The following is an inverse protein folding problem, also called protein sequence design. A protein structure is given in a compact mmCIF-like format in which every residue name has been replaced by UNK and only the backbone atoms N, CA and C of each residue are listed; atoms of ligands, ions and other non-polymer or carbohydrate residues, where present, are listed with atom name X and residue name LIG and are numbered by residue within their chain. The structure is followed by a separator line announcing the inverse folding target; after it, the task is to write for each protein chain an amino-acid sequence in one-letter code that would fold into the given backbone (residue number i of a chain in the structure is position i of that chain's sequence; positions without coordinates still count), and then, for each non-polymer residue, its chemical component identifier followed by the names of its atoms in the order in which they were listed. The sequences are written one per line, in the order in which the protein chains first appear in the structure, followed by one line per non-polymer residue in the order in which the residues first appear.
data_IF_564024251789
#
_entry.id   IF_564024251789
#
_cell.length_a   1.000
_cell.length_b   1.000
_cell.length_c   1.000
_cell.angle_alpha   90.00
_cell.angle_beta   90.00
_cell.angle_gamma   90.00
#
_symmetry.space_group_name_H-M   'P 1'
#
loop_
_entity.id
_entity.type
_entity.pdbx_description
1 polymer ?
#
# COMPACT_ATOMS: atom_id res chain seq x y z
N UNK A 1 1.90 -14.46 -22.89
CA UNK A 1 3.29 -13.44 -22.82
C UNK A 1 3.49 -13.51 -21.31
N UNK A 2 4.53 -13.97 -20.89
CA UNK A 2 5.37 -13.58 -19.36
C UNK A 2 5.20 -12.32 -18.96
N UNK A 3 4.79 -12.03 -18.15
CA UNK A 3 4.54 -10.78 -17.14
C UNK A 3 6.44 -11.00 -17.11
N UNK A 4 7.34 -10.00 -17.33
CA UNK A 4 8.53 -10.30 -17.21
C UNK A 4 9.30 -10.07 -15.96
N UNK A 5 8.18 -9.32 -15.23
CA UNK A 5 8.36 -9.11 -13.92
C UNK A 5 7.00 -8.70 -12.89
N UNK A 6 7.30 -9.19 -11.78
CA UNK A 6 5.95 -9.40 -10.96
C UNK A 6 5.96 -8.79 -9.71
N UNK A 7 4.58 -7.44 -10.04
CA UNK A 7 4.53 -6.88 -8.87
C UNK A 7 3.79 -6.82 -7.58
N UNK A 8 4.68 -7.16 -6.13
CA UNK A 8 3.72 -7.21 -5.22
C UNK A 8 3.14 -5.65 -4.23
N UNK A 9 2.13 -5.96 -3.27
CA UNK A 9 1.43 -4.86 -3.00
C UNK A 9 1.11 -5.10 -1.45
N UNK A 10 2.21 -4.37 -0.63
CA UNK A 10 1.36 -4.29 1.09
C UNK A 10 0.30 -3.78 1.19
N UNK A 11 -0.32 -3.88 1.51
CA UNK A 11 -1.28 -3.06 2.38
C UNK A 11 -1.35 -3.25 3.64
N UNK A 12 -0.98 -1.61 4.56
CA UNK A 12 -0.55 -0.99 5.34
C UNK A 12 -1.96 -1.20 6.16
N UNK A 13 -1.97 -1.75 7.27
CA UNK A 13 -3.40 -1.97 7.93
C UNK A 13 -3.03 -1.90 9.78
N UNK A 14 -1.70 -1.09 10.39
CA UNK A 14 -1.74 -1.10 11.76
C UNK A 14 -1.77 0.22 12.34
N UNK A 15 -2.25 0.81 11.89
CA UNK A 15 -2.79 2.85 11.92
C UNK A 15 -3.45 2.21 13.59
N UNK A 16 -3.17 3.03 14.07
CA UNK A 16 -3.86 2.80 15.62
C UNK A 16 -5.28 3.58 15.69
N UNK A 17 -5.79 4.02 14.49
CA UNK A 17 -7.60 4.66 14.45
C UNK A 17 -7.54 5.62 16.18
N UNK A 18 -6.52 6.30 17.03
CA UNK A 18 -6.76 6.89 17.82
C UNK A 18 -7.89 7.99 17.70
N UNK A 19 -7.67 8.90 16.72
CA UNK A 19 -9.00 9.73 16.95
C UNK A 19 -10.29 8.95 15.96
N UNK A 20 -10.63 7.85 15.94
CA UNK A 20 -11.98 7.00 15.16
C UNK A 20 -12.82 6.39 16.53
N UNK A 21 -11.69 6.53 17.79
CA UNK A 21 -12.54 5.86 18.42
C UNK A 21 -12.81 4.13 18.80
N UNK A 22 -12.53 4.07 17.62
CA UNK A 22 -13.03 2.49 16.99
C UNK A 22 -11.61 2.04 16.22
N UNK A 23 -11.49 0.78 15.56
CA UNK A 23 -10.57 0.31 14.66
C UNK A 23 -11.16 0.80 13.22
N UNK A 24 -11.19 2.17 12.73
CA UNK A 24 -11.07 2.54 11.00
C UNK A 24 -11.49 1.81 10.31
N UNK A 25 -10.46 1.01 10.41
CA UNK A 25 -10.54 -0.33 8.69
C UNK A 25 -11.91 -1.14 8.94
N UNK A 26 -12.33 -1.37 10.02
CA UNK A 26 -13.07 -2.29 10.17
C UNK A 26 -14.90 -1.22 10.12
N UNK A 27 -14.85 0.47 10.36
CA UNK A 27 -15.90 0.87 10.00
C UNK A 27 -16.75 0.86 8.49
N UNK A 28 -17.90 0.57 8.66
CA UNK A 28 -18.78 0.51 7.62
C UNK A 28 -18.42 1.52 6.53
N UNK A 29 -18.41 1.27 5.35
CA UNK A 29 -17.99 2.51 3.84
C UNK A 29 -18.74 1.32 2.68
N UNK A 30 -19.76 1.69 1.94
CA UNK A 30 -20.53 1.40 1.18
C UNK A 30 -21.10 -0.11 1.25
N UNK A 31 -21.56 -0.06 3.15
CA UNK A 31 -22.02 -1.47 2.89
C UNK A 31 -20.97 -2.74 3.66
N UNK A 32 -19.70 -2.63 3.65
CA UNK A 32 -18.67 -3.57 4.05
C UNK A 32 -17.55 -2.68 5.08
N UNK A 33 -16.44 -3.23 5.44
CA UNK A 33 -15.56 -3.09 6.40
C UNK A 33 -14.31 -1.64 4.92
N UNK A 34 -14.33 -0.74 5.70
CA UNK A 34 -13.65 0.06 4.55
C UNK A 34 -12.31 -0.36 4.21
N UNK A 35 -11.45 -1.06 4.82
CA UNK A 35 -10.12 -1.90 4.38
C UNK A 35 -10.46 -2.76 2.86
N UNK A 36 -11.88 -3.37 3.14
CA UNK A 36 -12.57 -4.06 1.74
C UNK A 36 -12.12 -3.14 0.63
N UNK A 37 -12.48 -1.88 0.48
CA UNK A 37 -12.10 -0.80 -0.62
C UNK A 37 -10.19 -0.96 -0.76
N UNK A 38 -9.60 -1.22 -0.18
CA UNK A 38 -7.88 -1.88 -0.77
C UNK A 38 -8.21 -3.25 -1.12
N UNK A 39 -8.80 -3.81 -0.51
CA UNK A 39 -8.74 -5.48 -0.89
C UNK A 39 -9.44 -5.32 -2.59
N UNK A 40 -10.54 -4.54 -3.22
CA UNK A 40 -11.07 -4.08 -4.01
C UNK A 40 -10.15 -3.74 -4.93
N UNK A 41 -9.38 -2.13 -5.05
CA UNK A 41 -8.45 -1.89 -5.34
C UNK A 41 -7.19 -2.66 -6.20
N UNK A 42 -6.58 -3.40 -5.26
CA UNK A 42 -5.19 -4.33 -5.21
C UNK A 42 -6.12 -5.61 -6.52
N UNK A 43 -7.00 -5.81 -6.34
CA UNK A 43 -7.61 -6.93 -6.98
C UNK A 43 -7.53 -7.16 -8.36
N UNK A 44 -6.40 -7.26 -9.02
CA UNK A 44 -6.40 -7.26 -11.02
C UNK A 44 -4.72 -8.04 -10.95
N UNK A 45 -5.16 -8.46 -12.33
CA UNK A 45 -4.01 -9.05 -13.05
C UNK A 45 -2.56 -8.77 -12.82
N UNK A 46 -2.46 -7.18 -12.41
CA UNK A 46 -1.03 -6.22 -12.35
C UNK A 46 -0.52 -6.45 -11.20
N UNK A 47 -1.27 -7.04 -10.09
CA UNK A 47 -0.58 -7.35 -8.51
C UNK A 47 -0.55 -8.61 -8.55
N UNK A 48 0.47 -9.33 -8.49
CA UNK A 48 1.19 -10.93 -8.44
C UNK A 48 0.67 -11.53 -7.03
N UNK A 49 0.66 -10.59 -6.11
CA UNK A 49 0.55 -11.10 -5.02
C UNK A 49 0.25 -9.65 -3.88
N UNK A 50 -0.33 -9.90 -2.91
CA UNK A 50 -0.81 -9.10 -1.89
C UNK A 50 -0.92 -9.33 -0.38
N UNK A 51 -0.25 -8.65 0.35
CA UNK A 51 -0.07 -8.86 1.80
C UNK A 51 -0.89 -7.94 2.47
N UNK A 52 -1.75 -8.20 3.44
CA UNK A 52 -2.03 -6.84 4.81
C UNK A 52 -1.06 -6.81 5.84
N UNK A 53 -0.67 -6.14 6.38
CA UNK A 53 0.07 -6.13 7.71
C UNK A 53 -0.67 -5.25 8.64
N UNK A 54 -0.75 -5.86 9.97
CA UNK A 54 -2.14 -5.47 11.02
C UNK A 54 -0.96 -5.47 12.28
N UNK A 55 -2.05 -4.89 13.14
CA UNK A 55 -1.79 -5.04 14.72
C UNK A 55 -3.15 -5.58 15.16
N UNK A 56 -4.42 -5.34 14.21
CA UNK A 56 -5.50 -5.93 14.76
C UNK A 56 -5.91 -7.12 14.41
N UNK A 57 -6.63 -8.24 15.61
CA UNK A 57 -6.49 -9.71 15.41
C UNK A 57 -8.00 -9.31 14.62
N UNK A 58 -8.87 -8.53 14.95
CA UNK A 58 -10.04 -8.42 14.09
C UNK A 58 -9.82 -8.03 12.24
N UNK A 59 -8.59 -7.46 12.41
CA UNK A 59 -8.51 -7.46 10.54
C UNK A 59 -8.13 -8.69 9.92
N UNK A 60 -7.21 -9.21 11.21
CA UNK A 60 -6.35 -10.36 10.79
C UNK A 60 -7.73 -11.71 9.96
N UNK A 61 -8.65 -11.51 11.38
CA UNK A 61 -10.26 -12.46 11.07
C UNK A 61 -10.80 -11.90 9.16
N UNK A 62 -10.79 -11.00 9.34
CA UNK A 62 -11.50 -10.35 8.15
C UNK A 62 -10.71 -11.11 7.17
N UNK A 63 -9.17 -10.36 6.87
CA UNK A 63 -8.48 -10.68 6.27
C UNK A 63 -8.24 -12.46 5.82
N UNK A 64 -8.51 -13.15 6.55
CA UNK A 64 -8.62 -15.09 6.52
C UNK A 64 -9.81 -15.53 6.21
N UNK A 65 -10.84 -14.38 6.70
CA UNK A 65 -12.53 -14.85 5.69
C UNK A 65 -12.27 -14.53 4.41
N UNK A 66 -11.32 -13.54 3.46
CA UNK A 66 -11.19 -13.24 2.22
C UNK A 66 -10.31 -13.63 1.37
N UNK A 67 -9.85 -14.63 2.39
CA UNK A 67 -8.83 -15.77 1.66
C UNK A 67 -7.18 -14.84 1.57
N UNK A 68 -7.09 -13.71 2.05
CA UNK A 68 -5.79 -12.60 1.77
C UNK A 68 -4.69 -13.05 2.97
N UNK A 69 -3.29 -13.18 2.96
CA UNK A 69 -2.58 -13.10 3.16
C UNK A 69 -2.46 -11.95 4.04
N UNK A 70 -2.09 -12.44 5.91
CA UNK A 70 -1.93 -11.22 6.73
C UNK A 70 -0.89 -11.57 7.34
N UNK A 71 0.23 -10.76 7.89
CA UNK A 71 0.71 -10.46 9.33
C UNK A 71 0.23 -9.69 9.89
N UNK A 72 0.22 -10.33 11.22
CA UNK A 72 -0.05 -10.02 12.72
C UNK A 72 0.98 -9.64 13.45
N UNK A 73 1.38 -8.58 14.07
CA UNK A 73 2.66 -7.74 14.65
C UNK A 73 2.31 -7.03 15.83
N UNK A 74 2.82 -6.42 16.61
CA UNK A 74 2.97 -6.24 17.76
C UNK A 74 3.71 -4.75 18.13
N UNK A 75 4.47 -4.82 17.32
CA UNK A 75 5.79 -3.75 17.06
C UNK A 75 5.33 -2.28 16.36
N UNK A 76 6.12 -0.93 17.09
CA UNK A 76 5.39 0.09 16.93
C UNK A 76 5.59 1.15 15.90
N UNK A 77 6.45 0.69 15.11
CA UNK A 77 7.18 1.32 13.80
C UNK A 77 6.70 1.79 12.68
N UNK A 78 6.39 2.42 11.97
CA UNK A 78 6.01 2.23 10.60
C UNK A 78 6.89 1.73 10.06
N UNK A 79 8.17 1.56 10.03
CA UNK A 79 9.10 0.77 9.42
C UNK A 79 9.15 -1.18 9.30
N UNK A 80 8.25 -1.24 10.73
CA UNK A 80 8.06 -2.32 11.03
C UNK A 80 7.13 -3.09 10.15
N UNK A 81 6.04 -2.25 9.67
CA UNK A 81 5.13 -1.91 8.56
C UNK A 81 5.55 -2.53 7.46
N UNK A 82 6.30 -1.70 7.10
CA UNK A 82 6.95 -1.75 5.69
C UNK A 82 8.09 -2.88 5.61
N UNK A 83 8.55 -3.25 7.01
CA UNK A 83 10.19 -4.42 6.56
C UNK A 83 9.03 -6.07 6.68
N UNK A 84 7.72 -6.39 7.64
CA UNK A 84 7.19 -7.17 7.84
C UNK A 84 6.55 -7.65 6.32
N UNK A 85 5.81 -6.60 5.90
CA UNK A 85 4.99 -6.54 4.44
C UNK A 85 5.96 -7.08 3.67
N UNK A 86 7.24 -6.46 3.46
CA UNK A 86 7.85 -7.01 2.46
C UNK A 86 9.00 -8.29 2.26
N UNK A 87 9.34 -8.15 3.31
CA UNK A 87 9.82 -9.85 3.99
C UNK A 87 9.04 -10.55 3.30
N UNK A 88 7.14 -10.70 3.87
CA UNK A 88 6.30 -11.49 3.65
C UNK A 88 5.66 -11.57 2.01
N UNK A 89 5.67 -11.11 1.38
CA UNK A 89 6.20 -11.05 -0.41
C UNK A 89 7.05 -11.60 -0.98
N UNK A 90 8.29 -11.69 -0.42
CA UNK A 90 9.43 -11.76 -0.73
C UNK A 90 9.53 -13.28 -0.79
N UNK A 91 8.61 -13.97 0.72
CA UNK A 91 8.88 -14.78 0.63
C UNK A 91 7.79 -15.96 -0.14
N UNK A 92 6.85 -14.98 -0.65
CA UNK A 92 5.81 -16.08 -1.45
C UNK A 92 6.17 -15.53 -2.78
N UNK A 93 6.87 -14.69 -3.00
CA UNK A 93 7.47 -14.71 -4.61
C UNK A 93 8.45 -13.54 -4.30
N UNK A 94 9.64 -14.89 -4.60
CA UNK A 94 11.10 -14.07 -4.37
C UNK A 94 11.83 -12.83 -5.13
N UNK A 95 10.52 -13.12 -6.83
CA UNK A 95 11.58 -12.29 -8.06
C UNK A 95 10.74 -11.41 -8.07
N UNK A 96 10.34 -10.72 -7.23
CA UNK A 96 9.09 -9.34 -7.50
C UNK A 96 10.12 -8.02 -7.67
N UNK A 97 10.28 -7.38 -9.11
CA UNK A 97 10.62 -6.68 -9.57
C UNK A 97 10.31 -5.07 -9.12
N UNK A 98 9.28 -5.08 -7.98
CA UNK A 98 8.83 -4.25 -7.20
C UNK A 98 7.70 -4.16 -5.91
N UNK A 99 7.57 -3.78 -5.13
CA UNK A 99 6.88 -3.51 -4.13
C UNK A 99 5.83 -2.42 -4.18
N UNK A 100 5.09 -2.19 -4.27
CA UNK A 100 3.39 -1.48 -3.81
C UNK A 100 3.35 -0.96 -2.35
N UNK A 101 3.23 0.12 -1.83
CA UNK A 101 2.88 0.04 -0.43
C UNK A 101 1.50 0.87 -0.85
N UNK A 102 0.71 0.47 0.07
CA UNK A 102 -0.86 1.16 -0.01
C UNK A 102 -1.44 1.02 1.18
N UNK A 103 -2.04 2.26 1.99
CA UNK A 103 -2.65 2.43 3.43
C UNK A 103 -4.02 1.64 2.86
N UNK A 104 -4.71 1.24 3.93
CA UNK A 104 -5.80 0.66 3.98
C UNK A 104 -6.90 0.89 4.26
N UNK A 105 -6.76 2.67 4.70
CA UNK A 105 -7.71 3.54 4.84
C UNK A 105 -8.44 4.86 3.70
N UNK A 106 -7.62 4.64 2.30
CA UNK A 106 -8.13 5.09 1.20
C UNK A 106 -9.54 4.82 1.17
N UNK A 107 -10.61 5.23 1.14
CA UNK A 107 -12.14 4.76 0.54
C UNK A 107 -12.43 4.75 -1.08
N UNK A 108 -11.59 5.92 -1.76
CA UNK A 108 -12.14 6.07 -2.83
C UNK A 108 -10.98 5.80 -3.78
N UNK A 109 -9.94 5.29 -3.58
CA UNK A 109 -8.95 4.72 -3.92
C UNK A 109 -9.50 3.52 -5.09
N UNK A 110 -9.14 3.44 -6.36
CA UNK A 110 -10.08 2.77 -7.61
C UNK A 110 -8.79 1.53 -8.07
N UNK A 111 -9.01 1.02 -8.56
CA UNK A 111 -8.38 -0.55 -9.38
C UNK A 111 -7.28 0.28 -10.19
N UNK A 112 -8.12 1.35 -10.87
CA UNK A 112 -7.07 1.74 -11.83
C UNK A 112 -6.37 2.94 -11.59
N UNK A 113 -6.20 3.21 -10.40
CA UNK A 113 -5.00 4.10 -10.02
C UNK A 113 -4.15 3.18 -9.34
N UNK A 114 -4.35 1.96 -9.14
CA UNK A 114 -3.11 0.69 -9.03
C UNK A 114 -2.80 0.35 -10.33
N UNK A 115 -3.39 0.08 -11.06
CA UNK A 115 -3.44 -0.40 -12.37
C UNK A 115 -2.22 1.07 -13.05
N UNK A 116 -2.46 2.17 -12.92
CA UNK A 116 -1.68 3.05 -13.74
C UNK A 116 -0.19 3.17 -13.24
N UNK A 117 0.35 3.27 -11.79
CA UNK A 117 1.48 3.28 -10.89
C UNK A 117 1.99 2.00 -11.46
N UNK A 118 1.24 0.86 -11.61
CA UNK A 118 1.85 -0.57 -12.11
C UNK A 118 2.81 -0.10 -13.58
N UNK A 119 1.66 0.33 -14.44
CA UNK A 119 1.78 0.18 -15.76
C UNK A 119 2.83 1.63 -16.18
N UNK A 120 3.28 2.69 -14.96
CA UNK A 120 3.93 3.67 -15.22
C UNK A 120 5.36 3.26 -14.55
N UNK A 121 5.66 2.08 -13.37
CA UNK A 121 6.63 1.16 -13.37
C UNK A 121 6.91 0.93 -14.66
N UNK A 122 6.13 -0.39 -14.96
CA UNK A 122 6.96 -0.90 -16.51
C UNK A 122 7.27 -0.30 -17.56
N UNK A 123 6.30 1.92 -17.53
CA UNK A 123 7.10 2.12 -18.66
C UNK A 123 8.33 3.01 -18.48
N UNK A 124 9.14 2.36 -17.41
CA UNK A 124 10.39 3.42 -17.16
C UNK A 124 11.69 2.10 -17.08
N UNK A 125 12.33 2.64 -18.25
CA UNK A 125 13.40 1.37 -18.24
C UNK A 125 14.22 1.16 -16.82
N UNK A 126 14.40 2.40 -16.00
CA UNK A 126 14.56 2.23 -14.38
C UNK A 126 14.13 1.59 -13.38
N UNK A 127 13.03 1.43 -13.68
CA UNK A 127 11.77 0.86 -12.77
C UNK A 127 12.26 1.63 -11.51
N UNK A 128 12.13 2.92 -11.30
CA UNK A 128 12.45 3.90 -9.84
C UNK A 128 11.15 3.19 -8.97
N UNK A 129 10.80 4.73 -8.53
CA UNK A 129 9.97 4.87 -7.74
C UNK A 129 8.44 5.44 -8.51
N UNK A 130 7.49 4.92 -8.23
CA UNK A 130 6.19 5.53 -8.98
C UNK A 130 5.32 5.83 -7.99
N UNK A 131 4.73 6.91 -7.83
CA UNK A 131 3.78 7.56 -7.08
C UNK A 131 2.48 7.79 -7.52
N UNK A 132 1.30 7.28 -6.95
CA UNK A 132 0.09 8.56 -7.28
C UNK A 132 0.13 10.10 -7.02
N UNK A 133 -0.58 10.97 -7.07
CA UNK A 133 -0.52 12.43 -7.42
C UNK A 133 -1.93 12.98 -8.00
N UNK A 134 -2.13 14.13 -7.07
CA UNK A 134 -2.81 15.13 -7.93
C UNK A 134 -2.36 16.89 -7.64
N UNK A 135 -2.55 17.34 -8.98
CA UNK A 135 -2.32 18.77 -8.71
C UNK A 135 -0.72 18.97 -7.66
N UNK A 136 0.30 17.96 -7.77
CA UNK A 136 1.47 18.44 -7.08
C UNK A 136 1.26 17.85 -5.84
N UNK A 137 -0.07 17.16 -5.44
CA UNK A 137 -0.33 16.72 -4.24
C UNK A 137 0.27 15.11 -3.86
N UNK A 138 1.60 14.86 -3.25
CA UNK A 138 1.72 13.39 -3.06
C UNK A 138 0.73 12.84 -2.71
N UNK A 139 0.77 11.70 -2.94
CA UNK A 139 -0.34 10.70 -2.38
C UNK A 139 0.34 9.00 -2.52
N UNK A 140 -0.71 8.40 -2.00
CA UNK A 140 -0.51 6.72 -2.38
C UNK A 140 -1.15 6.26 -2.82
N UNK A 141 -1.40 4.87 -4.04
CA UNK A 141 -0.29 3.89 -3.49
C UNK A 141 1.53 4.79 -3.94
N UNK A 142 2.31 4.12 -3.30
CA UNK A 142 3.54 4.13 -3.81
C UNK A 142 4.56 2.77 -4.15
N UNK A 143 4.75 2.89 -5.31
CA UNK A 143 5.66 1.26 -5.75
C UNK A 143 7.19 1.51 -5.83
N UNK A 144 8.26 1.09 -5.36
CA UNK A 144 9.01 1.12 -4.92
C UNK A 144 9.93 -0.26 -6.08
N UNK A 145 10.74 -0.03 -6.84
CA UNK A 145 11.74 -0.83 -7.47
C UNK A 145 12.50 -1.61 -6.83
N UNK A 146 13.10 -3.05 -7.24
CA UNK A 146 13.73 -3.88 -6.13
C UNK A 146 14.86 -3.19 -5.64
N UNK A 147 15.59 -2.25 -5.91
CA UNK A 147 16.85 -1.82 -6.10
C UNK A 147 16.56 -1.21 -4.37
N UNK A 148 15.24 -1.19 -4.06
CA UNK A 148 15.32 0.11 -3.04
C UNK A 148 14.62 -0.87 -1.56
N UNK A 149 14.59 -2.19 -2.18
CA UNK A 149 14.05 -3.49 -1.04
C UNK A 149 14.71 -3.56 -0.04
N UNK A 150 16.33 -3.13 -0.49
CA UNK A 150 17.43 -3.56 1.13
C UNK A 150 16.97 -1.85 1.85
N UNK A 151 17.09 -0.97 1.26
CA UNK A 151 16.67 0.17 2.09
C UNK A 151 15.61 0.28 2.50
N UNK A 152 14.49 -0.07 2.34
CA UNK A 152 13.01 -0.43 2.79
C UNK A 152 13.33 -1.45 4.01
N UNK A 153 14.15 -2.46 4.23
CA UNK A 153 13.95 -3.59 5.14
C UNK A 153 15.08 -2.50 6.32
N UNK A 154 15.55 -1.51 5.83
CA UNK A 154 16.70 -0.94 6.95
C UNK A 154 16.04 0.53 6.73
N UNK A 155 14.81 1.01 6.89
CA UNK A 155 14.39 2.14 7.50
C UNK A 155 14.46 2.49 8.89
N UNK A 156 14.69 3.57 8.99
CA UNK A 156 15.19 4.06 10.70
C UNK A 156 13.82 4.03 11.66
N UNK A 157 13.84 4.00 12.68
CA UNK A 157 12.99 4.10 13.79
C UNK A 157 11.77 4.57 13.58
N UNK A 158 10.11 4.25 13.54
CA UNK A 158 9.26 5.23 12.90
C UNK A 158 9.37 5.80 11.20
N UNK A 159 10.33 5.81 10.61
CA UNK A 159 10.03 5.83 9.11
C UNK A 159 8.92 5.44 8.31
N UNK A 160 8.80 5.69 7.15
CA UNK A 160 8.02 4.86 6.52
C UNK A 160 8.70 5.08 4.46
N UNK A 161 8.27 4.60 3.51
CA UNK A 161 8.69 4.91 2.88
C UNK A 161 9.18 6.28 1.76
N UNK A 162 8.49 7.34 2.64
CA UNK A 162 8.51 8.90 2.30
C UNK A 162 9.78 9.23 2.56
N UNK A 163 10.90 8.22 3.55
CA UNK A 163 12.11 8.34 3.90
C UNK A 163 12.80 8.61 2.73
N UNK A 164 12.73 7.15 1.51
CA UNK A 164 13.44 6.90 1.02
C UNK A 164 13.27 8.04 -0.08
N UNK A 165 11.61 8.23 -0.44
CA UNK A 165 11.43 9.21 -1.41
C UNK A 165 12.38 10.70 -1.33
N UNK A 166 12.87 11.07 -0.08
CA UNK A 166 13.54 12.53 0.39
C UNK A 166 14.79 12.41 -0.09
N UNK A 167 15.26 10.66 -0.33
CA UNK A 167 16.74 10.72 -0.35
C UNK A 167 17.11 10.48 -1.61
N UNK A 168 15.77 10.10 -2.87
CA UNK A 168 15.94 10.15 -3.87
C UNK A 168 14.80 10.58 -4.88
N UNK A 169 15.06 12.07 -4.72
CA UNK A 169 13.40 12.50 -5.23
C UNK A 169 13.92 13.04 -7.05
N UNK A 170 15.26 12.46 -7.54
CA UNK A 170 15.20 12.05 -9.19
C UNK A 170 14.67 11.21 -9.46
N UNK A 171 14.16 9.99 -8.50
CA UNK A 171 13.81 8.86 -8.56
C UNK A 171 12.45 8.61 -8.87
N UNK A 172 11.78 9.60 -8.13
CA UNK A 172 10.25 9.72 -8.16
C UNK A 172 9.66 10.24 -9.79
N UNK A 173 8.59 8.68 -10.14
CA UNK A 173 7.77 9.46 -11.32
C UNK A 173 6.41 10.00 -10.27
N UNK A 174 6.24 11.03 -10.64
CA UNK A 174 4.62 11.09 -10.20
C UNK A 174 3.01 10.57 -11.43
N UNK A 175 2.43 9.56 -10.86
CA UNK A 175 1.08 9.18 -11.60
C UNK A 175 -0.04 10.35 -11.03
N UNK A 176 -0.09 10.50 -12.17
CA UNK A 176 -1.66 11.17 -11.85
C UNK A 176 -3.04 10.67 -11.20
N UNK A 177 -3.71 10.92 -10.44
CA UNK A 177 -5.21 10.85 -9.97
C UNK A 177 -5.83 11.93 -11.03
N UNK A 178 -7.26 11.19 -11.08
CA UNK A 178 -8.14 11.74 -11.42
C UNK A 178 -8.61 12.92 -10.58
N UNK A 179 -8.86 12.84 -9.12
CA UNK A 179 -9.21 13.81 -8.54
C UNK A 179 -8.47 13.52 -7.16
N UNK A 180 -8.43 14.60 -6.22
CA UNK A 180 -7.95 14.58 -4.74
C UNK A 180 -8.47 13.80 -3.96
N UNK A 181 -9.83 13.62 -4.31
CA UNK A 181 -10.33 12.36 -3.38
C UNK A 181 -10.12 11.00 -3.52
N UNK A 182 -9.76 10.66 -4.16
CA UNK A 182 -8.80 9.26 -4.33
C UNK A 182 -7.55 8.81 -3.91
N UNK A 183 -6.93 10.07 -3.06
CA UNK A 183 -6.07 10.75 -2.28
C UNK A 183 -5.84 10.48 -0.83
N UNK A 184 -7.05 10.72 -0.37
CA UNK A 184 -7.58 10.86 0.54
C UNK A 184 -7.72 9.52 1.82
N UNK A 185 -7.62 9.93 2.88
CA UNK A 185 -7.36 8.74 4.00
C UNK A 185 -8.50 9.57 4.79
N UNK A 186 -9.26 8.24 5.35
CA UNK A 186 -10.37 8.44 6.08
C UNK A 186 -10.10 8.88 7.78
N UNK A 187 -9.95 9.85 8.00
CA UNK A 187 -9.22 10.48 9.01
C UNK A 187 -10.46 10.59 10.48
N UNK A 188 -11.68 10.91 9.79
CA UNK A 188 -12.89 10.62 10.82
C UNK A 188 -14.22 9.92 10.31
N UNK A 189 -15.14 9.77 11.25
CA UNK A 189 -16.05 9.00 11.12
C UNK A 189 -17.01 10.46 9.95
N UNK A 190 -17.11 11.22 9.95
CA UNK A 190 -17.98 11.73 8.80
C UNK A 190 -17.41 11.72 7.48
N UNK A 191 -15.77 11.30 7.33
CA UNK A 191 -15.22 10.93 6.23
C UNK A 191 -16.08 10.05 5.44
N UNK A 192 -16.35 8.98 6.46
CA UNK A 192 -16.71 7.56 5.43
C UNK A 192 -18.52 8.09 5.29
N UNK A 193 -19.60 9.06 5.87
CA UNK A 193 -20.69 9.86 5.71
C UNK A 193 -21.29 9.49 4.22
#
# INVERSE_FOLDING_TARGET
MEQPFAVGCVIMASGRSTRFGSNKLLAPFGGQPLLCRAFAATHTPLVAERVVVTRHAQVQELCNAQGIPVVLHDLPGRNDTVRLGLAALLERCPDLAGCMFLPGDQPLLRTENVEAVVRAFYSTKKRDICRLSYEGRAGSPVLFGRRYFEPLQHLPEGKGGSFLIRQYPDAVQEVPAASLWELADADTPEALA
#
